data_IF_127527472094
#
_entry.id   IF_127527472094
#
_cell.length_a   1.000
_cell.length_b   1.000
_cell.length_c   1.000
_cell.angle_alpha   90.00
_cell.angle_beta   90.00
_cell.angle_gamma   90.00
#
_symmetry.space_group_name_H-M   'P 1'
#
loop_
_entity.id
_entity.type
_entity.pdbx_description
1 polymer ?
#
# COMPACT_ATOMS: atom_id res chain seq x y z
N UNK A 1 8.09 14.21 1.55
CA UNK A 1 7.37 13.05 2.36
C UNK A 1 8.56 12.30 3.28
N UNK A 2 8.44 11.72 4.07
CA UNK A 2 8.66 11.50 5.20
C UNK A 2 8.83 9.45 4.77
N UNK A 3 9.71 8.37 6.17
CA UNK A 3 9.04 7.26 6.27
C UNK A 3 7.92 7.63 7.19
N UNK A 4 7.87 8.69 8.32
CA UNK A 4 6.44 8.91 8.89
C UNK A 4 5.47 9.19 8.75
N UNK A 5 5.03 9.46 7.26
CA UNK A 5 4.00 10.00 6.36
C UNK A 5 3.15 8.73 5.84
N UNK A 6 4.01 7.22 6.11
CA UNK A 6 3.64 6.18 5.41
C UNK A 6 2.99 5.44 6.65
N UNK A 7 2.98 5.69 7.49
CA UNK A 7 2.54 4.85 8.54
C UNK A 7 0.93 4.60 8.64
N UNK A 8 -0.35 5.45 7.91
CA UNK A 8 -1.26 5.05 7.85
C UNK A 8 -1.32 4.18 6.53
N UNK A 9 -2.07 3.31 6.46
CA UNK A 9 -2.09 2.21 5.72
C UNK A 9 -2.82 1.01 5.82
N UNK A 10 -3.66 0.03 4.86
CA UNK A 10 -4.48 -0.92 4.80
C UNK A 10 -3.97 -1.88 4.02
N UNK A 11 -3.99 -3.11 4.33
CA UNK A 11 -3.57 -4.42 3.58
C UNK A 11 -4.97 -5.31 3.12
N UNK A 12 -4.86 -5.59 1.82
CA UNK A 12 -6.09 -6.16 0.99
C UNK A 12 -5.12 -7.40 0.75
N UNK A 13 -6.32 -8.67 0.50
CA UNK A 13 -5.19 -9.66 -0.49
C UNK A 13 -5.04 -9.22 -1.49
N UNK A 14 -5.25 -8.20 -2.18
CA UNK A 14 -4.57 -7.55 -3.70
C UNK A 14 -3.58 -6.77 -3.94
N UNK A 15 -3.24 -6.18 -2.41
CA UNK A 15 -2.23 -5.04 -2.47
C UNK A 15 -2.49 -3.71 -0.89
N UNK A 16 -1.67 -2.75 -0.92
CA UNK A 16 -1.81 -2.01 0.23
C UNK A 16 -2.22 -1.01 0.04
N UNK A 17 -2.97 0.04 0.31
CA UNK A 17 -3.23 1.49 0.33
C UNK A 17 -3.20 2.06 1.92
N UNK A 18 -2.43 3.19 1.11
CA UNK A 18 -1.41 4.28 1.77
C UNK A 18 -2.92 5.19 1.82
N UNK A 19 -2.92 5.60 3.07
CA UNK A 19 -3.93 7.09 3.37
C UNK A 19 -3.34 8.42 3.96
N UNK A 20 -3.46 9.46 2.97
CA UNK A 20 -2.50 10.86 3.36
C UNK A 20 -3.80 11.49 3.50
N UNK A 21 -3.94 12.07 4.88
CA UNK A 21 -4.54 13.61 5.13
C UNK A 21 -4.35 14.56 3.94
N UNK A 22 -5.19 15.62 5.03
CA UNK A 22 -5.49 17.00 3.91
C UNK A 22 -4.46 17.40 4.16
N UNK A 23 -3.42 18.90 3.62
CA UNK A 23 -2.09 19.04 3.62
C UNK A 23 -1.08 18.25 3.64
N UNK A 24 -0.89 17.16 4.23
CA UNK A 24 0.11 16.18 3.79
C UNK A 24 0.59 15.92 2.84
N UNK A 25 0.11 15.53 1.76
CA UNK A 25 0.47 16.09 0.21
C UNK A 25 0.22 16.54 -0.87
N UNK A 26 -0.99 17.35 -0.45
CA UNK A 26 -1.67 17.93 -1.89
C UNK A 26 -2.45 19.63 -0.59
N UNK A 27 -3.33 21.06 -1.60
CA UNK A 27 -4.00 21.37 -0.78
C UNK A 27 -5.06 20.80 -0.25
N UNK A 28 -5.48 21.62 1.15
CA UNK A 28 -7.06 21.19 1.34
C UNK A 28 -7.78 21.23 0.34
N UNK A 29 -7.89 21.95 -0.48
CA UNK A 29 -9.43 21.67 -1.14
C UNK A 29 -9.37 20.91 -2.07
N UNK A 30 -8.41 19.57 -1.87
CA UNK A 30 -8.03 18.61 -3.04
C UNK A 30 -8.59 17.22 -1.54
N UNK A 31 -8.77 17.54 -0.57
CA UNK A 31 -9.31 16.44 0.62
C UNK A 31 -7.87 15.51 0.85
N UNK A 32 -8.08 14.45 1.48
CA UNK A 32 -7.10 13.65 1.52
C UNK A 32 -6.98 12.56 0.34
N UNK A 33 -5.77 11.67 -0.13
CA UNK A 33 -5.10 11.03 -0.84
C UNK A 33 -5.31 9.51 -0.41
N UNK A 34 -5.56 8.21 -1.20
CA UNK A 34 -5.79 7.55 -1.10
C UNK A 34 -4.74 6.67 -2.18
N UNK A 35 -3.89 5.82 -2.25
CA UNK A 35 -3.00 5.36 -2.94
C UNK A 35 -3.13 3.86 -2.85
N UNK A 36 -3.21 3.19 -3.77
CA UNK A 36 -3.30 1.60 -4.08
C UNK A 36 -2.12 1.53 -4.55
N UNK A 37 -1.28 0.32 -4.35
CA UNK A 37 -0.35 -0.34 -4.86
C UNK A 37 -0.51 -1.60 -5.01
N UNK A 38 -0.80 -2.38 -5.84
CA UNK A 38 -1.14 -3.91 -5.90
C UNK A 38 0.37 -4.50 -5.73
N UNK A 39 0.50 -5.84 -5.22
CA UNK A 39 1.76 -6.51 -4.56
C UNK A 39 2.51 -7.18 -5.72
N UNK A 40 1.95 -7.15 -6.61
CA UNK A 40 2.58 -7.43 -8.43
C UNK A 40 3.61 -6.40 -8.62
N UNK A 41 3.48 -5.25 -8.00
CA UNK A 41 4.35 -4.24 -8.36
C UNK A 41 5.55 -4.01 -7.50
N UNK A 42 5.51 -4.74 -6.34
CA UNK A 42 6.22 -4.33 -5.57
C UNK A 42 6.89 -5.79 -4.78
N UNK A 43 6.38 -6.89 -5.22
CA UNK A 43 7.00 -7.88 -5.31
C UNK A 43 8.69 -7.92 -5.08
N UNK A 44 9.44 -7.17 -5.82
CA UNK A 44 10.88 -7.53 -5.66
C UNK A 44 11.58 -7.04 -5.03
N UNK A 45 10.92 -6.14 -4.08
CA UNK A 45 11.32 -5.70 -2.89
C UNK A 45 10.40 -6.06 -1.53
N UNK A 46 9.46 -7.38 -1.49
CA UNK A 46 9.44 -8.06 -0.40
C UNK A 46 10.17 -8.93 -0.06
N UNK A 47 10.50 -9.37 1.26
CA UNK A 47 10.50 -10.18 2.01
C UNK A 47 10.09 -11.48 1.17
N UNK A 48 10.77 -12.69 1.03
CA UNK A 48 10.44 -13.80 0.29
C UNK A 48 9.36 -14.68 1.14
N UNK A 49 9.63 -14.32 2.21
CA UNK A 49 8.90 -15.13 3.07
C UNK A 49 7.39 -14.63 2.84
N UNK A 50 7.24 -13.36 2.81
CA UNK A 50 6.34 -12.61 2.82
C UNK A 50 5.55 -12.81 1.43
N UNK A 51 6.22 -12.32 -0.01
CA UNK A 51 5.97 -12.76 -1.17
C UNK A 51 5.29 -14.45 -1.30
N UNK A 52 5.97 -15.32 -1.18
CA UNK A 52 4.89 -16.74 -0.65
C UNK A 52 4.28 -16.94 0.05
N UNK A 53 3.99 -16.18 0.75
CA UNK A 53 2.31 -16.07 1.46
C UNK A 53 1.04 -15.78 0.22
N UNK A 54 1.58 -14.12 -0.23
CA UNK A 54 0.92 -13.70 -1.02
C UNK A 54 0.33 -14.31 -2.24
N UNK A 55 1.83 -14.90 -3.04
CA UNK A 55 1.29 -15.87 -4.26
C UNK A 55 0.67 -17.17 -3.74
N UNK A 56 0.49 -17.62 -2.59
CA UNK A 56 -0.48 -18.82 -2.12
C UNK A 56 -1.94 -18.26 -2.03
N UNK A 57 -1.99 -17.03 -1.80
CA UNK A 57 -3.26 -16.71 -1.48
C UNK A 57 -4.35 -16.94 -3.30
N UNK A 58 -3.87 -16.41 -3.67
CA UNK A 58 -3.75 -15.75 -5.56
C UNK A 58 -4.06 -17.46 -6.30
N UNK A 59 -3.85 -18.74 -5.45
CA UNK A 59 -4.04 -19.53 -6.05
C UNK A 59 -5.18 -20.42 -5.88
N UNK A 60 -5.62 -20.32 -4.40
CA UNK A 60 -7.09 -20.73 -4.04
C UNK A 60 -8.27 -20.12 -3.92
N UNK A 61 -8.09 -18.67 -5.42
CA UNK A 61 -9.36 -18.45 -5.43
C UNK A 61 -9.71 -18.25 -6.86
#
# INVERSE_FOLDING_TARGET
LSFSDLQAFTLSKTGITFLFSPYQVGSFAQGGFEVFIPYTDVEEYMDPEIAAIVHREEQEA
#
